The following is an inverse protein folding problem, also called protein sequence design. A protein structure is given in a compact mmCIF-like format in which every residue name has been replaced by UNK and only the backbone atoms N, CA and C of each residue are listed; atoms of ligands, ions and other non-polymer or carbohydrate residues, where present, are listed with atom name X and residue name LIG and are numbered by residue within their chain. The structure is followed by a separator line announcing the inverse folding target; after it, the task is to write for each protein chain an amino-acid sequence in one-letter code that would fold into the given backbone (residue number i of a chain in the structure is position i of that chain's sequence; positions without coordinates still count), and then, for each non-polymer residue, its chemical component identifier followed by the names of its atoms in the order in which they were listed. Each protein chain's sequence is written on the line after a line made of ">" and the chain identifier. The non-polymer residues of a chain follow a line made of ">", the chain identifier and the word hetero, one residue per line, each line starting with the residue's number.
data_IF_644774122909
#
_entry.id   IF_644774122909
#
_cell.length_a   1.000
_cell.length_b   1.000
_cell.length_c   1.000
_cell.angle_alpha   90.00
_cell.angle_beta   90.00
_cell.angle_gamma   90.00
#
_symmetry.space_group_name_H-M   'P 1'
#
loop_
_entity.id
_entity.type
_entity.pdbx_description
1 polymer ?
#
# COMPACT_ATOMS: atom_id res chain seq x y z
N UNK A 1 38.53 19.75 47.18
CA UNK A 1 37.79 18.64 47.12
C UNK A 1 36.60 19.00 46.30
N UNK A 2 36.68 18.63 44.70
CA UNK A 2 35.13 19.07 43.85
C UNK A 2 34.82 18.16 44.09
N UNK A 3 32.90 18.14 43.89
CA UNK A 3 32.27 17.21 43.73
C UNK A 3 32.22 16.08 42.02
N UNK A 4 31.65 15.28 42.15
CA UNK A 4 31.98 14.62 41.65
C UNK A 4 30.78 15.06 39.98
N UNK A 5 31.37 14.88 39.01
CA UNK A 5 30.62 14.71 37.72
C UNK A 5 29.77 13.87 37.59
N UNK A 6 28.48 14.30 37.47
CA UNK A 6 27.40 13.17 37.19
C UNK A 6 27.30 13.02 35.90
N UNK A 7 27.75 11.67 35.40
CA UNK A 7 27.25 11.16 33.94
C UNK A 7 25.81 11.67 33.38
N UNK A 8 25.82 12.62 32.55
CA UNK A 8 24.93 12.60 32.10
C UNK A 8 24.84 11.49 30.70
N UNK A 9 23.87 10.32 31.10
CA UNK A 9 23.18 9.40 30.92
C UNK A 9 22.62 9.71 29.32
N UNK A 10 23.61 9.60 28.00
CA UNK A 10 23.11 10.22 27.05
C UNK A 10 21.77 9.10 26.13
N UNK A 11 20.81 8.63 26.81
CA UNK A 11 20.35 8.00 26.07
C UNK A 11 19.19 9.09 24.95
N UNK A 12 19.72 9.47 24.19
CA UNK A 12 18.47 10.31 23.30
C UNK A 12 18.02 8.98 22.42
N UNK A 13 16.57 8.38 23.07
CA UNK A 13 16.09 6.99 22.46
C UNK A 13 15.84 7.78 21.41
N UNK A 14 16.39 6.79 20.11
CA UNK A 14 16.67 7.00 19.03
C UNK A 14 14.91 6.19 18.46
N UNK A 15 14.22 7.13 17.75
CA UNK A 15 12.73 6.33 17.90
C UNK A 15 12.46 5.38 16.92
N UNK A 16 12.35 4.36 17.71
CA UNK A 16 12.21 2.93 16.80
C UNK A 16 11.60 3.31 15.34
N UNK A 17 12.46 2.70 14.28
CA UNK A 17 12.08 2.66 13.05
C UNK A 17 10.41 2.59 12.62
N UNK A 18 9.79 1.74 13.51
CA UNK A 18 8.24 2.06 13.19
C UNK A 18 7.56 3.17 13.66
N UNK A 19 8.41 4.10 14.87
CA UNK A 19 7.78 4.91 15.03
C UNK A 19 8.15 6.35 14.19
N UNK A 20 9.31 6.30 13.60
CA UNK A 20 9.93 7.05 12.21
C UNK A 20 8.84 7.09 11.00
N UNK A 21 8.86 5.44 11.19
CA UNK A 21 7.73 5.40 9.89
C UNK A 21 6.44 6.01 10.14
N UNK A 22 5.64 5.55 11.23
CA UNK A 22 4.34 6.61 11.31
C UNK A 22 4.12 7.84 11.72
N UNK A 23 5.57 8.40 11.65
CA UNK A 23 5.66 9.49 11.97
C UNK A 23 5.78 10.23 10.08
N UNK A 24 6.34 9.66 9.48
CA UNK A 24 6.14 9.81 7.95
C UNK A 24 4.78 9.71 6.91
N UNK A 25 4.28 8.51 8.16
CA UNK A 25 2.74 8.04 7.20
C UNK A 25 1.43 9.52 7.63
N UNK A 26 2.12 10.27 8.82
CA UNK A 26 1.45 11.06 9.19
C UNK A 26 1.57 13.10 8.24
N UNK A 27 2.81 13.14 7.75
CA UNK A 27 2.82 13.79 6.29
C UNK A 27 2.95 13.56 5.79
N UNK A 28 1.83 12.69 4.99
CA UNK A 28 1.70 11.94 4.05
C UNK A 28 2.48 11.68 2.98
N UNK A 29 3.69 11.12 3.35
CA UNK A 29 4.74 10.18 2.40
C UNK A 29 4.77 9.47 2.41
N UNK A 30 4.42 9.11 0.95
CA UNK A 30 4.37 7.93 0.49
C UNK A 30 5.71 7.18 -0.75
N UNK A 31 6.67 7.16 -0.55
CA UNK A 31 8.11 7.43 -1.12
C UNK A 31 8.75 6.05 -0.64
N UNK A 32 9.55 5.67 -1.75
CA UNK A 32 10.69 4.40 -1.50
C UNK A 32 11.24 4.58 -0.56
N UNK A 33 11.79 5.47 -0.17
CA UNK A 33 12.15 5.46 0.97
C UNK A 33 11.44 5.57 2.66
N UNK A 34 10.28 5.44 2.18
CA UNK A 34 9.46 5.41 3.67
C UNK A 34 9.54 3.86 3.48
N UNK A 35 9.26 3.19 2.60
CA UNK A 35 9.03 1.43 2.31
C UNK A 35 10.13 1.07 2.98
N UNK A 36 11.64 1.91 2.64
CA UNK A 36 12.88 1.12 3.20
C UNK A 36 13.10 1.47 4.64
N UNK A 37 12.24 2.43 5.27
CA UNK A 37 12.04 2.74 6.88
C UNK A 37 11.46 1.64 7.58
N UNK A 38 9.88 1.01 6.79
CA UNK A 38 9.38 -0.08 7.10
C UNK A 38 10.32 -1.40 6.86
N UNK A 39 11.08 -1.66 6.05
CA UNK A 39 11.76 -2.82 5.83
C UNK A 39 12.21 -2.89 7.21
N UNK A 40 13.85 -2.17 7.43
CA UNK A 40 14.65 -1.62 8.10
C UNK A 40 13.38 -2.18 10.09
N UNK A 41 12.31 -1.12 9.69
CA UNK A 41 11.29 -1.58 11.12
C UNK A 41 10.85 -3.74 11.33
N UNK A 42 10.76 -3.61 10.16
CA UNK A 42 10.18 -5.66 10.12
C UNK A 42 11.20 -6.46 10.14
N UNK A 43 12.23 -5.93 10.06
CA UNK A 43 13.99 -6.44 10.08
C UNK A 43 14.21 -6.08 11.89
N UNK A 44 14.09 -5.55 12.56
CA UNK A 44 14.70 -5.24 13.60
C UNK A 44 13.71 -5.60 14.91
N UNK A 45 14.32 -6.36 15.46
CA UNK A 45 13.53 -7.37 16.58
C UNK A 45 15.12 -8.87 17.67
N UNK A 46 14.76 -8.48 18.45
CA UNK A 46 15.51 -9.02 18.81
C UNK A 46 15.39 -10.63 19.03
N UNK A 47 14.20 -11.13 19.02
CA UNK A 47 13.39 -12.80 18.77
C UNK A 47 11.85 -12.45 17.79
N UNK A 48 11.62 -13.50 17.78
CA UNK A 48 10.78 -13.74 16.61
C UNK A 48 8.99 -13.42 17.47
N UNK A 49 8.90 -13.36 18.31
CA UNK A 49 8.10 -12.33 19.11
C UNK A 49 7.83 -11.26 18.94
N UNK A 50 9.22 -10.64 19.03
CA UNK A 50 9.20 -8.86 18.78
C UNK A 50 9.11 -8.69 17.10
N UNK A 51 9.61 -9.61 16.08
CA UNK A 51 9.47 -9.26 14.78
C UNK A 51 7.71 -9.07 15.00
N UNK A 52 6.96 -10.09 15.31
CA UNK A 52 5.92 -10.42 14.75
C UNK A 52 4.97 -9.30 15.69
N UNK A 53 5.67 -9.31 16.59
CA UNK A 53 4.66 -7.95 17.20
C UNK A 53 5.01 -6.35 16.50
N UNK A 54 6.10 -6.46 15.62
CA UNK A 54 6.33 -5.09 15.02
C UNK A 54 5.12 -5.11 14.10
N UNK A 55 5.78 -6.90 12.95
CA UNK A 55 4.65 -6.49 12.19
C UNK A 55 3.24 -6.76 12.20
N UNK A 56 3.03 -7.08 13.51
CA UNK A 56 1.16 -6.68 13.63
C UNK A 56 0.86 -5.17 13.64
N UNK A 57 1.76 -4.67 14.72
CA UNK A 57 1.54 -3.00 14.91
C UNK A 57 1.89 -2.50 13.48
N UNK A 58 2.92 -2.63 12.65
CA UNK A 58 2.76 -1.98 11.34
C UNK A 58 1.76 -2.51 10.55
N UNK A 59 1.20 -3.67 10.27
CA UNK A 59 -0.27 -3.83 9.92
C UNK A 59 -1.55 -3.09 10.00
N UNK A 60 -1.62 -2.85 11.40
CA UNK A 60 -2.91 -2.18 11.96
C UNK A 60 -2.60 -0.60 11.66
N UNK A 61 -1.39 0.02 12.02
CA UNK A 61 -0.89 1.37 11.30
C UNK A 61 -1.11 1.35 9.95
N UNK A 62 -0.72 0.22 9.07
CA UNK A 62 -0.85 0.81 7.07
C UNK A 62 -2.59 0.94 7.04
N UNK A 63 -3.26 -0.63 7.85
CA UNK A 63 -4.78 -0.29 7.93
C UNK A 63 -5.26 1.30 7.96
N UNK A 64 -5.14 1.62 9.00
CA UNK A 64 -5.48 2.97 9.69
C UNK A 64 -5.13 4.62 8.78
N UNK A 65 -4.09 4.10 8.08
CA UNK A 65 -3.30 5.39 7.29
C UNK A 65 -3.95 5.24 5.78
N UNK A 66 -4.29 4.04 5.12
CA UNK A 66 -4.35 4.02 4.08
C UNK A 66 -5.84 4.32 4.29
N UNK A 67 -7.25 3.82 5.09
CA UNK A 67 -8.75 4.43 5.31
C UNK A 67 -8.24 6.13 5.70
N UNK A 68 -7.60 6.43 5.97
CA UNK A 68 -7.41 8.35 6.76
C UNK A 68 -6.97 8.49 4.84
N UNK A 69 -6.25 7.97 4.46
CA UNK A 69 -5.86 9.04 2.55
C UNK A 69 -6.57 8.68 2.04
N UNK A 70 -7.71 7.62 1.63
CA UNK A 70 -8.46 7.70 1.07
C UNK A 70 -9.46 8.46 1.33
N UNK A 71 -10.26 8.66 2.93
CA UNK A 71 -11.26 9.59 3.60
C UNK A 71 -10.96 11.09 2.96
N UNK A 72 -9.71 11.15 2.83
CA UNK A 72 -9.13 12.69 2.44
C UNK A 72 -9.09 12.90 0.53
N UNK A 73 -8.80 11.75 0.08
CA UNK A 73 -8.67 12.31 -1.16
C UNK A 73 -10.51 12.42 -1.81
N UNK A 74 -11.66 11.48 -0.92
CA UNK A 74 -13.16 12.18 -0.81
C UNK A 74 -13.90 13.03 -0.40
N UNK A 75 -13.10 13.75 0.40
CA UNK A 75 -13.69 14.83 1.22
C UNK A 75 -13.29 16.11 0.86
N UNK A 76 -11.71 16.31 0.42
CA UNK A 76 -11.26 17.77 0.30
C UNK A 76 -10.16 18.20 -0.56
N UNK A 77 -9.43 17.23 -1.93
CA UNK A 77 -8.98 17.75 -3.14
C UNK A 77 -9.48 16.86 -3.72
N UNK A 78 -9.74 17.15 -5.39
CA UNK A 78 -9.09 16.73 -6.29
C UNK A 78 -7.63 16.51 -6.13
N UNK A 79 -7.48 15.00 -5.67
CA UNK A 79 -5.97 14.70 -5.48
C UNK A 79 -6.27 14.21 -7.61
N UNK A 80 -5.24 14.64 -8.65
CA UNK A 80 -4.90 14.50 -9.52
C UNK A 80 -4.86 12.64 -9.41
N UNK A 81 -5.48 12.20 -10.87
CA UNK A 81 -5.28 10.70 -10.54
C UNK A 81 -4.31 10.16 -10.24
N UNK A 82 -3.43 10.72 -10.66
CA UNK A 82 -1.76 9.94 -10.43
C UNK A 82 -1.43 10.31 -9.07
N UNK A 83 -2.09 11.26 -8.15
CA UNK A 83 -1.91 10.89 -6.89
C UNK A 83 -2.06 10.02 -5.79
N UNK A 84 -3.83 9.52 -6.47
CA UNK A 84 -4.87 8.37 -6.06
C UNK A 84 -3.59 7.25 -6.24
N UNK A 85 -3.37 7.10 -7.86
CA UNK A 85 -2.23 5.90 -8.16
C UNK A 85 -1.58 5.45 -7.54
N UNK A 86 -0.13 6.80 -6.97
CA UNK A 86 1.14 6.66 -6.24
C UNK A 86 0.89 6.32 -5.13
N UNK A 87 -0.78 6.83 -4.18
CA UNK A 87 -0.71 6.17 -2.70
C UNK A 87 -1.53 4.81 -2.79
N UNK A 88 -2.05 4.57 -3.69
CA UNK A 88 -2.53 3.11 -3.36
C UNK A 88 -1.33 2.27 -4.32
N UNK A 89 -0.17 2.34 -4.98
CA UNK A 89 0.54 1.73 -5.63
C UNK A 89 1.56 1.33 -3.97
N UNK A 90 2.10 2.67 -3.48
CA UNK A 90 3.16 2.34 -2.14
C UNK A 90 1.94 1.75 -1.02
N UNK A 91 0.61 1.51 -0.74
CA UNK A 91 0.08 0.68 -0.13
C UNK A 91 0.13 -0.51 -0.55
N UNK A 92 -0.17 -0.79 -1.53
CA UNK A 92 -0.23 -2.28 -2.44
C UNK A 92 1.81 -2.66 -1.56
N UNK A 93 2.51 -2.40 -1.89
CA UNK A 93 3.91 -2.52 -1.43
C UNK A 93 4.02 -2.72 -0.15
N UNK A 94 3.43 -1.48 1.19
CA UNK A 94 3.62 -1.45 2.21
C UNK A 94 2.91 -2.90 3.02
N UNK A 95 1.56 -3.57 2.33
CA UNK A 95 0.81 -4.04 2.57
C UNK A 95 1.82 -5.63 2.39
N UNK A 96 2.31 -5.56 1.02
CA UNK A 96 3.69 -7.00 0.73
C UNK A 96 4.41 -6.94 1.72
N UNK A 97 4.86 -5.68 2.20
CA UNK A 97 6.29 -6.09 3.34
C UNK A 97 5.71 -6.87 4.58
N UNK A 98 4.59 -6.28 4.72
CA UNK A 98 3.76 -6.83 6.29
C UNK A 98 3.38 -8.00 5.99
N UNK A 99 2.89 -8.85 4.98
CA UNK A 99 2.38 -9.90 4.70
C UNK A 99 1.02 -9.83 4.65
N UNK A 100 0.34 -8.93 4.50
CA UNK A 100 -1.19 -8.12 4.64
C UNK A 100 -1.46 -8.96 3.21
N UNK A 101 -1.68 -10.19 3.01
CA UNK A 101 -2.00 -10.22 1.47
C UNK A 101 -3.26 -9.91 1.04
N UNK A 102 -4.37 -9.91 1.74
CA UNK A 102 -5.76 -8.97 1.34
C UNK A 102 -5.55 -7.63 1.21
N UNK A 103 -5.16 -7.19 2.41
CA UNK A 103 -4.83 -5.73 1.84
C UNK A 103 -4.47 -5.22 0.48
N UNK A 104 -2.88 -5.84 0.64
CA UNK A 104 -2.53 -5.59 -0.94
C UNK A 104 -3.23 -5.91 -2.25
N UNK A 105 -3.73 -6.67 -2.24
CA UNK A 105 -4.73 -7.04 -3.11
C UNK A 105 -5.72 -6.55 -3.53
N UNK A 106 -6.23 -5.87 -2.41
CA UNK A 106 -7.60 -4.69 -2.33
C UNK A 106 -6.76 -3.36 -2.69
N UNK A 107 -5.49 -2.84 -2.40
CA UNK A 107 -4.98 -1.38 -3.02
C UNK A 107 -4.32 -1.88 -4.48
N UNK A 108 -3.55 -3.17 -4.79
CA UNK A 108 -4.18 -3.24 -6.38
C UNK A 108 -5.30 -3.42 -7.07
N UNK A 109 -6.24 -3.63 -6.58
CA UNK A 109 -7.87 -3.44 -7.59
C UNK A 109 -8.19 -2.23 -7.42
N UNK A 110 -8.04 -1.61 -6.12
CA UNK A 110 -8.05 0.13 -6.91
C UNK A 110 -6.95 0.59 -7.33
N UNK A 111 -5.59 0.64 -7.20
CA UNK A 111 -4.72 1.00 -8.81
C UNK A 111 -4.96 1.05 -10.13
N UNK A 112 -5.32 -0.63 -10.25
CA UNK A 112 -6.35 -0.69 -11.82
C UNK A 112 -7.22 0.24 -12.15
N UNK A 113 -8.45 0.28 -10.77
CA UNK A 113 -9.23 0.94 -11.12
C UNK A 113 -9.17 2.20 -11.16
N UNK A 114 -8.36 3.17 -10.84
CA UNK A 114 -8.00 4.33 -10.78
C UNK A 114 -7.55 4.57 -12.22
N UNK A 115 -6.41 3.67 -12.82
CA UNK A 115 -5.43 4.05 -13.69
C UNK A 115 -6.60 3.80 -14.88
N UNK A 116 -7.63 2.64 -15.18
CA UNK A 116 -8.54 2.35 -15.64
C UNK A 116 -9.52 3.62 -16.50
N UNK A 117 -10.03 4.49 -15.23
CA UNK A 117 -10.54 5.18 -15.12
C UNK A 117 -9.97 6.78 -15.95
N UNK A 118 -8.55 7.03 -15.15
CA UNK A 118 -7.94 7.99 -15.57
C UNK A 118 -7.62 7.87 -16.78
N UNK A 119 -7.40 6.81 -17.67
CA UNK A 119 -6.55 6.62 -19.14
C UNK A 119 -7.69 5.84 -19.90
N UNK A 120 -9.21 6.11 -19.65
CA UNK A 120 -10.15 5.70 -20.19
C UNK A 120 -9.98 6.38 -21.93
N UNK A 121 -9.19 7.09 -21.99
CA UNK A 121 -9.09 7.75 -24.03
C UNK A 121 -7.68 7.71 -24.00
N UNK A 122 -6.98 6.58 -23.33
CA UNK A 122 -5.58 6.41 -23.61
C UNK A 122 -5.43 5.19 -23.93
N UNK A 123 -5.32 4.52 -25.08
CA UNK A 123 -5.54 2.92 -25.24
C UNK A 123 -4.16 2.69 -24.98
N UNK A 124 -3.09 2.86 -24.80
CA UNK A 124 -1.91 2.62 -24.47
C UNK A 124 -1.36 2.75 -22.78
N UNK A 125 -2.41 3.01 -22.35
CA UNK A 125 -2.45 3.50 -20.87
C UNK A 125 -3.35 3.00 -20.05
N UNK A 126 -4.68 2.30 -20.49
CA UNK A 126 -5.58 1.56 -20.07
C UNK A 126 -5.27 0.43 -19.48
N UNK A 127 -5.96 -0.32 -17.97
CA UNK A 127 -5.56 -1.74 -18.15
C UNK A 127 -5.87 -2.73 -19.11
N UNK A 128 -5.69 -3.05 -19.34
CA UNK A 128 -5.72 -4.53 -20.29
C UNK A 128 -6.25 -5.31 -19.67
N UNK A 129 -7.09 -5.95 -20.82
CA UNK A 129 -7.74 -7.37 -20.07
C UNK A 129 -6.67 -8.33 -19.48
N UNK A 130 -5.58 -8.58 -20.30
CA UNK A 130 -4.59 -9.87 -19.92
C UNK A 130 -3.92 -9.67 -18.36
N UNK A 131 -3.95 -7.88 -18.15
CA UNK A 131 -3.40 -8.02 -16.75
C UNK A 131 -4.43 -7.96 -15.98
N UNK A 132 -6.00 -7.35 -16.00
CA UNK A 132 -7.08 -7.65 -15.30
C UNK A 132 -7.21 -9.39 -14.92
N UNK A 133 -7.02 -10.11 -16.34
CA UNK A 133 -6.60 -11.80 -15.83
C UNK A 133 -5.60 -12.10 -15.01
N UNK A 134 -4.39 -11.42 -15.02
CA UNK A 134 -3.62 -11.74 -14.16
C UNK A 134 -3.68 -11.47 -12.96
N UNK A 135 -4.18 -10.42 -12.79
CA UNK A 135 -4.80 -9.99 -11.34
C UNK A 135 -5.59 -11.48 -10.98
N UNK A 136 -6.55 -11.60 -11.33
CA UNK A 136 -7.50 -12.06 -11.49
C UNK A 136 -6.97 -13.15 -10.89
N UNK A 137 -6.32 -13.89 -11.93
CA UNK A 137 -6.08 -15.34 -11.37
C UNK A 137 -4.56 -15.36 -10.22
N UNK A 138 -3.98 -14.28 -9.79
CA UNK A 138 -2.97 -14.03 -8.95
C UNK A 138 -4.23 -14.12 -7.45
N UNK A 139 -4.86 -13.25 -7.78
CA UNK A 139 -5.64 -13.22 -6.27
C UNK A 139 -6.76 -14.67 -5.73
N UNK A 140 -6.87 -15.65 -6.98
CA UNK A 140 -7.55 -17.16 -6.65
C UNK A 140 -6.33 -17.60 -6.06
N UNK A 141 -5.26 -17.80 -6.76
CA UNK A 141 -3.98 -18.81 -6.44
C UNK A 141 -3.82 -18.51 -4.84
N UNK A 142 -3.70 -16.96 -4.26
CA UNK A 142 -4.28 -16.70 -2.62
C UNK A 142 -5.61 -16.91 -2.14
N UNK A 143 -6.50 -17.57 -2.75
CA UNK A 143 -7.78 -17.68 -2.11
C UNK A 143 -8.55 -17.07 -1.84
N UNK A 144 -8.38 -15.49 -2.27
CA UNK A 144 -9.24 -14.45 -2.30
C UNK A 144 -10.24 -14.42 -3.78
N UNK A 145 -11.50 -14.95 -3.30
CA UNK A 145 -12.21 -14.91 -4.50
C UNK A 145 -12.92 -14.06 -4.91
N UNK A 146 -13.30 -13.27 -3.66
CA UNK A 146 -14.20 -12.11 -4.22
C UNK A 146 -13.35 -10.97 -4.89
N UNK A 147 -12.52 -10.70 -4.96
CA UNK A 147 -11.70 -10.24 -5.47
C UNK A 147 -11.00 -10.40 -7.01
N UNK A 148 -10.71 -12.02 -6.77
CA UNK A 148 -10.60 -12.52 -8.05
C UNK A 148 -11.77 -12.49 -8.99
N UNK A 149 -12.85 -12.89 -8.45
CA UNK A 149 -14.34 -12.47 -9.46
C UNK A 149 -14.69 -10.88 -9.78
N UNK A 150 -14.41 -10.02 -9.27
CA UNK A 150 -14.51 -8.54 -9.28
C UNK A 150 -13.83 -7.74 -10.50
N UNK A 151 -12.09 -8.86 -10.75
CA UNK A 151 -11.31 -8.48 -11.67
C UNK A 151 -11.58 -8.82 -12.78
N UNK A 152 -12.26 -10.56 -12.95
CA UNK A 152 -12.69 -11.12 -13.94
C UNK A 152 -13.79 -10.20 -14.60
N UNK A 153 -14.85 -9.72 -13.97
CA UNK A 153 -15.99 -8.69 -13.96
C UNK A 153 -14.93 -7.67 -15.09
N UNK A 154 -14.02 -7.09 -14.57
CA UNK A 154 -13.42 -5.98 -15.22
C UNK A 154 -12.81 -6.42 -16.81
N UNK A 155 -11.88 -7.55 -16.43
CA UNK A 155 -11.15 -8.28 -17.75
C UNK A 155 -12.86 -8.77 -19.02
N UNK A 156 -13.93 -9.23 -18.44
CA UNK A 156 -14.99 -9.07 -19.29
C UNK A 156 -15.46 -7.83 -20.09
N UNK A 157 -15.70 -6.77 -19.34
CA UNK A 157 -15.78 -5.46 -19.58
C UNK A 157 -14.92 -4.71 -20.49
N UNK A 158 -13.94 -5.38 -20.25
CA UNK A 158 -12.83 -5.12 -21.76
C UNK A 158 -12.72 -5.61 -23.10
N UNK A 159 -13.82 -6.87 -23.09
CA UNK A 159 -13.70 -7.53 -24.07
C UNK A 159 -14.47 -6.52 -25.09
N UNK A 160 -13.98 -6.03 -26.16
CA UNK A 160 -13.98 -4.78 -27.15
C UNK A 160 -15.44 -4.97 -28.11
N UNK A 161 -16.66 -4.30 -27.78
CA UNK A 161 -17.39 -5.09 -28.76
C UNK A 161 -16.70 -5.15 -29.68
N UNK A 162 -16.96 -6.52 -30.45
CA UNK A 162 -16.27 -6.79 -31.38
C UNK A 162 -17.66 -5.84 -32.32
N UNK A 163 -17.22 -5.16 -33.11
CA UNK A 163 -18.01 -4.58 -34.26
C UNK A 163 -19.51 -5.46 -34.57
N UNK A 164 -20.78 -4.99 -34.26
CA UNK A 164 -21.62 -5.58 -34.58
C UNK A 164 -21.81 -5.38 -36.36
N UNK A 165 -21.54 -6.51 -36.91
CA UNK A 165 -21.01 -6.30 -38.10
C UNK A 165 -22.40 -5.85 -39.07
N UNK A 166 -21.94 -4.67 -39.61
CA UNK A 166 -22.56 -4.49 -41.04
C UNK A 166 -22.58 -3.47 -41.52
#
# INVERSE_FOLDING_TARGET
>A
MPPAMAEQDGNATTPSALALFASRLSYHRFGDEDLRVLEAALSAGADVPALLATRSAARSLLQASAAEAFAFTATGSVMDGGTSLAVADFFSRAFALVGDVESCLAMRYEALLLRDAKYCNDLHLQVSRQEWLAFAKDSLDNGFYTIASKAFANALGHIHPSHPGR
#
